data_IF_594628772526
#
_entry.id   IF_594628772526
#
_cell.length_a   1.000
_cell.length_b   1.000
_cell.length_c   1.000
_cell.angle_alpha   90.00
_cell.angle_beta   90.00
_cell.angle_gamma   90.00
#
_symmetry.space_group_name_H-M   'P 1'
#
loop_
_entity.id
_entity.type
_entity.pdbx_description
1 polymer ?
#
# COMPACT_ATOMS: atom_id res chain seq x y z
N UNK A 1 -55.67 26.48 40.31
CA UNK A 1 -57.15 25.79 40.03
C UNK A 1 -56.45 24.04 40.39
N UNK A 2 -56.79 23.71 41.09
CA UNK A 2 -57.56 22.11 41.37
C UNK A 2 -56.92 21.32 40.42
N UNK A 3 -56.19 20.51 40.79
CA UNK A 3 -56.24 19.03 41.96
C UNK A 3 -56.95 17.88 40.33
N UNK A 4 -56.38 16.90 40.91
CA UNK A 4 -55.72 15.73 41.22
C UNK A 4 -56.90 14.23 41.03
N UNK A 5 -55.76 12.60 40.95
CA UNK A 5 -55.93 11.96 41.37
C UNK A 5 -57.02 10.88 40.23
N UNK A 6 -56.40 9.82 40.02
CA UNK A 6 -56.57 8.20 40.65
C UNK A 6 -56.15 7.49 39.55
N UNK A 7 -55.38 6.12 40.42
CA UNK A 7 -54.87 5.86 41.83
C UNK A 7 -53.75 4.61 41.32
N UNK A 8 -52.58 4.42 42.30
CA UNK A 8 -52.38 3.13 43.65
C UNK A 8 -52.55 2.06 42.65
N UNK A 9 -51.53 1.04 43.34
CA UNK A 9 -51.29 0.29 43.75
C UNK A 9 -49.94 -0.57 44.09
N UNK A 10 -48.85 -0.94 44.52
CA UNK A 10 -48.48 -1.09 45.95
C UNK A 10 -47.05 -1.60 45.90
N UNK A 11 -46.04 -0.35 47.30
CA UNK A 11 -44.66 -1.17 47.50
C UNK A 11 -45.29 -2.03 48.52
N UNK A 12 -44.59 -3.19 48.62
CA UNK A 12 -43.60 -4.02 49.81
C UNK A 12 -43.01 -5.31 49.34
N UNK A 13 -41.52 -4.94 49.97
CA UNK A 13 -40.50 -5.78 50.85
C UNK A 13 -39.87 -6.93 50.56
N UNK A 14 -38.58 -6.50 49.90
CA UNK A 14 -37.23 -6.97 50.68
C UNK A 14 -36.62 -8.33 50.16
N UNK A 15 -35.42 -8.21 49.83
CA UNK A 15 -34.33 -8.96 50.73
C UNK A 15 -32.93 -8.46 49.94
N UNK A 16 -32.25 -8.57 50.51
CA UNK A 16 -30.74 -7.99 50.20
C UNK A 16 -29.78 -9.09 48.96
N UNK A 17 -28.64 -8.40 48.51
CA UNK A 17 -27.78 -9.41 48.40
C UNK A 17 -26.69 -8.09 47.82
N UNK A 18 -25.76 -8.09 48.33
CA UNK A 18 -24.05 -7.30 47.70
C UNK A 18 -24.14 -7.49 45.97
N UNK A 19 -24.05 -6.21 45.59
CA UNK A 19 -23.93 -6.79 44.57
C UNK A 19 -22.38 -5.64 44.04
N UNK A 20 -21.99 -6.40 43.55
CA UNK A 20 -20.04 -6.16 43.21
C UNK A 20 -19.97 -5.18 41.85
N UNK A 21 -18.92 -3.89 42.51
CA UNK A 21 -19.06 -3.28 41.43
C UNK A 21 -17.86 -3.87 40.58
N UNK A 22 -18.37 -4.28 39.79
CA UNK A 22 -17.75 -4.96 38.09
C UNK A 22 -17.75 -3.46 37.46
N UNK A 23 -16.34 -3.00 37.64
CA UNK A 23 -15.74 -2.38 36.59
C UNK A 23 -16.01 -2.77 35.05
N UNK A 24 -16.72 -2.77 34.10
CA UNK A 24 -16.44 -2.98 33.12
C UNK A 24 -15.49 -2.72 32.48
N UNK A 25 -14.37 -3.48 32.23
CA UNK A 25 -13.08 -3.01 31.13
C UNK A 25 -13.52 -3.21 29.89
N UNK A 26 -13.91 -2.43 28.98
CA UNK A 26 -13.97 -2.50 27.74
C UNK A 26 -12.48 -2.34 27.29
N UNK A 27 -12.17 -4.03 27.17
CA UNK A 27 -11.02 -3.98 26.39
C UNK A 27 -11.74 -4.62 24.98
N UNK A 28 -11.75 -3.42 24.18
CA UNK A 28 -12.98 -4.08 22.80
C UNK A 28 -11.53 -5.19 22.24
N UNK A 29 -12.06 -6.29 21.94
CA UNK A 29 -11.39 -7.38 20.87
C UNK A 29 -11.50 -7.47 19.48
N UNK A 30 -10.48 -7.06 18.95
CA UNK A 30 -10.73 -6.51 17.38
C UNK A 30 -10.31 -7.99 16.67
N UNK A 31 -11.21 -8.14 15.94
CA UNK A 31 -11.37 -10.01 14.99
C UNK A 31 -10.63 -9.34 13.83
N UNK A 32 -9.68 -10.02 13.28
CA UNK A 32 -8.69 -10.08 12.10
C UNK A 32 -9.44 -9.23 10.72
N UNK A 33 -10.40 -9.02 10.46
CA UNK A 33 -11.64 -8.84 9.53
C UNK A 33 -11.64 -7.51 10.16
N UNK A 34 -11.71 -6.79 11.60
CA UNK A 34 -12.01 -5.44 11.65
C UNK A 34 -10.41 -4.48 11.22
N UNK A 35 -9.38 -5.34 12.08
CA UNK A 35 -8.05 -5.12 11.71
C UNK A 35 -7.65 -4.96 9.97
N UNK A 36 -8.41 -5.57 9.17
CA UNK A 36 -7.87 -5.17 7.48
C UNK A 36 -8.62 -4.26 7.30
N UNK A 37 -9.80 -3.88 7.73
CA UNK A 37 -10.82 -2.99 7.61
C UNK A 37 -10.47 -1.33 8.17
N UNK A 38 -9.53 -1.39 9.49
CA UNK A 38 -9.03 -0.65 10.26
C UNK A 38 -7.92 0.29 9.31
N UNK A 39 -6.74 -0.85 9.13
CA UNK A 39 -5.68 -0.39 8.33
C UNK A 39 -5.93 -0.01 6.87
N UNK A 40 -6.77 -0.54 6.19
CA UNK A 40 -7.68 -0.06 4.94
C UNK A 40 -7.92 1.47 4.69
N UNK A 41 -9.14 1.53 5.76
CA UNK A 41 -9.83 3.23 6.42
C UNK A 41 -8.65 3.84 6.49
N UNK A 42 -7.30 3.65 7.40
CA UNK A 42 -6.32 4.56 7.83
C UNK A 42 -5.38 5.33 6.74
N UNK A 43 -5.10 4.53 5.44
CA UNK A 43 -4.67 4.94 4.78
C UNK A 43 -5.38 5.54 3.57
N UNK A 44 -6.77 5.43 3.88
CA UNK A 44 -7.89 5.97 2.92
C UNK A 44 -8.47 7.40 3.45
N UNK A 45 -7.61 8.18 4.05
CA UNK A 45 -8.25 9.14 4.82
C UNK A 45 -8.23 10.74 3.77
N UNK A 46 -7.50 10.44 2.80
CA UNK A 46 -7.47 11.52 1.83
C UNK A 46 -6.45 12.72 2.60
N UNK A 47 -5.87 12.34 3.27
CA UNK A 47 -4.73 13.49 3.42
C UNK A 47 -4.24 14.90 3.00
N UNK A 48 -3.91 14.16 1.37
CA UNK A 48 -3.41 14.88 0.26
C UNK A 48 -4.62 15.98 -0.19
N UNK A 49 -5.75 15.83 -0.16
CA UNK A 49 -7.23 16.04 -0.47
C UNK A 49 -7.45 16.22 -1.94
N UNK A 50 -6.21 15.47 -2.80
CA UNK A 50 -6.24 14.49 -4.05
C UNK A 50 -7.75 14.57 -4.35
N UNK A 51 -9.43 13.67 -3.75
CA UNK A 51 -10.46 13.52 -4.26
C UNK A 51 -10.48 12.26 -4.25
N UNK A 52 -9.39 11.28 -4.02
CA UNK A 52 -9.37 9.69 -3.61
C UNK A 52 -11.23 9.49 -3.32
N UNK A 53 -11.69 10.02 -2.43
CA UNK A 53 -13.45 9.49 -1.86
C UNK A 53 -13.97 9.29 -3.45
N UNK A 54 -13.72 9.77 -4.23
CA UNK A 54 -14.74 9.63 -5.11
C UNK A 54 -14.37 8.07 -6.10
N UNK A 55 -13.36 7.70 -5.91
CA UNK A 55 -12.84 6.18 -6.97
C UNK A 55 -12.09 5.26 -5.33
N UNK A 56 -12.57 5.21 -4.02
CA UNK A 56 -11.73 4.09 -3.30
C UNK A 56 -13.23 2.91 -3.55
N UNK A 57 -12.43 1.71 -3.77
CA UNK A 57 -13.34 0.60 -3.58
C UNK A 57 -12.35 -0.14 -2.02
N UNK A 58 -13.80 -0.56 -1.46
CA UNK A 58 -13.50 -1.39 -0.07
C UNK A 58 -12.85 -2.63 -0.06
N UNK A 59 -12.73 -3.14 0.80
CA UNK A 59 -11.96 -4.52 0.87
C UNK A 59 -11.27 -5.48 0.14
N UNK A 60 -10.51 -3.62 -0.87
CA UNK A 60 -9.55 -3.99 -1.63
C UNK A 60 -8.19 -4.61 -0.94
N UNK A 61 -8.05 -4.13 0.59
CA UNK A 61 -6.72 -4.49 0.83
C UNK A 61 -6.77 -6.08 1.19
N UNK A 62 -8.07 -6.07 2.10
CA UNK A 62 -7.78 -7.85 2.32
C UNK A 62 -7.72 -8.65 1.32
N UNK A 63 -8.40 -8.56 0.22
CA UNK A 63 -8.31 -9.06 -1.48
C UNK A 63 -6.69 -9.35 -1.73
N UNK A 64 -6.39 -7.97 -1.77
CA UNK A 64 -4.91 -8.15 -2.15
C UNK A 64 -4.18 -8.74 -1.19
N UNK A 65 -3.82 -8.48 -0.20
CA UNK A 65 -2.62 -9.36 0.98
C UNK A 65 -3.45 -11.16 1.11
N UNK A 66 -4.83 -11.72 0.78
CA UNK A 66 -4.83 -12.44 0.84
C UNK A 66 -4.60 -13.97 -0.26
N UNK A 67 -4.70 -12.79 -2.16
CA UNK A 67 -3.86 -13.04 -2.53
C UNK A 67 -2.00 -13.23 -3.14
N UNK A 68 -2.06 -12.28 -2.55
CA UNK A 68 -0.31 -12.17 -1.88
C UNK A 68 0.30 -13.06 -0.97
N UNK A 69 -0.33 -13.10 0.25
CA UNK A 69 0.32 -14.52 1.07
C UNK A 69 -0.23 -15.81 0.28
N UNK A 70 -0.78 -16.36 -0.54
CA UNK A 70 -0.58 -17.19 -1.77
C UNK A 70 0.78 -17.38 -2.56
N UNK A 71 1.22 -16.33 -2.88
CA UNK A 71 2.35 -16.22 -3.71
C UNK A 71 3.57 -16.37 -3.77
N UNK A 72 4.84 -16.83 -4.28
CA UNK A 72 5.99 -17.00 -4.02
C UNK A 72 6.66 -16.33 -4.37
N UNK A 73 7.04 -15.91 -5.84
CA UNK A 73 7.57 -14.80 -6.51
C UNK A 73 6.55 -13.74 -7.01
N UNK A 74 6.99 -12.26 -6.52
CA UNK A 74 6.70 -11.39 -6.40
C UNK A 74 7.41 -10.25 -7.02
N UNK A 75 6.90 -9.85 -8.16
CA UNK A 75 7.07 -8.73 -8.77
C UNK A 75 6.82 -7.69 -8.78
N UNK A 76 7.38 -6.71 -8.17
CA UNK A 76 7.05 -4.90 -7.73
C UNK A 76 7.08 -3.92 -8.57
N UNK A 77 6.85 -3.31 -9.07
CA UNK A 77 6.59 -2.41 -10.05
C UNK A 77 6.55 -0.77 -9.23
N UNK A 78 7.59 -0.02 -9.23
CA UNK A 78 7.55 1.45 -8.59
C UNK A 78 8.44 2.28 -9.55
N UNK A 79 7.76 3.81 -9.37
CA UNK A 79 8.45 4.44 -10.04
C UNK A 79 8.17 5.55 -10.91
N UNK A 80 8.28 6.58 -10.46
CA UNK A 80 7.31 7.68 -11.19
C UNK A 80 8.04 9.08 -11.38
N UNK A 81 8.70 9.65 -12.35
CA UNK A 81 9.20 10.85 -12.67
C UNK A 81 8.77 12.14 -13.04
N UNK A 82 7.85 12.58 -12.08
CA UNK A 82 6.83 13.65 -12.16
C UNK A 82 7.23 15.42 -12.01
N UNK A 83 8.31 15.32 -11.70
CA UNK A 83 9.46 16.62 -11.31
C UNK A 83 9.83 17.14 -12.58
N UNK A 84 9.04 17.30 -13.79
CA UNK A 84 9.85 17.74 -14.56
C UNK A 84 10.31 19.10 -15.25
N UNK A 85 10.28 19.67 -14.44
CA UNK A 85 10.95 20.82 -14.73
C UNK A 85 12.81 20.52 -14.10
N UNK A 86 12.94 19.43 -13.61
CA UNK A 86 14.35 19.07 -13.21
C UNK A 86 15.16 17.96 -14.07
N UNK A 87 16.34 17.97 -14.01
CA UNK A 87 16.85 16.51 -14.74
C UNK A 87 17.06 15.82 -14.00
N UNK A 88 16.78 16.20 -12.54
CA UNK A 88 16.46 14.48 -11.90
C UNK A 88 14.77 14.47 -10.96
N UNK A 89 13.97 14.25 -12.19
CA UNK A 89 12.59 14.42 -11.90
C UNK A 89 11.93 13.16 -11.77
N UNK A 90 12.76 12.21 -10.42
CA UNK A 90 12.03 11.25 -9.75
C UNK A 90 11.55 12.07 -8.52
N UNK A 91 10.58 11.18 -8.03
CA UNK A 91 9.57 11.75 -6.78
C UNK A 91 10.16 10.37 -5.53
N UNK A 92 9.86 11.14 -4.40
CA UNK A 92 9.54 10.33 -3.21
C UNK A 92 8.46 9.57 -2.55
N UNK A 93 7.68 9.15 -3.65
CA UNK A 93 6.26 8.44 -3.13
C UNK A 93 6.34 7.23 -4.33
N UNK A 94 6.05 6.27 -4.00
CA UNK A 94 6.16 4.83 -4.31
C UNK A 94 7.67 3.99 -3.59
N UNK A 95 8.71 4.02 -4.17
CA UNK A 95 9.70 3.78 -3.30
C UNK A 95 10.00 2.98 -2.17
N UNK A 96 9.34 3.63 -0.94
CA UNK A 96 9.49 3.49 0.00
C UNK A 96 8.77 2.30 0.69
N UNK A 97 7.24 2.14 -0.11
CA UNK A 97 5.96 1.29 0.10
C UNK A 97 6.74 0.63 -0.40
N UNK A 98 7.18 0.39 -1.99
CA UNK A 98 7.86 -0.43 -2.54
C UNK A 98 8.88 -1.56 -1.98
N UNK A 99 9.36 -1.21 -1.22
CA UNK A 99 10.79 -1.76 -0.04
C UNK A 99 9.95 -2.51 0.78
N UNK A 100 8.91 -1.35 1.20
CA UNK A 100 8.28 -2.63 2.51
C UNK A 100 7.84 -3.36 2.30
N UNK A 101 6.76 -3.54 1.08
CA UNK A 101 6.09 -4.82 0.52
C UNK A 101 6.82 -5.95 0.32
N UNK A 102 8.44 -5.51 -0.09
CA UNK A 102 9.52 -6.43 -0.42
C UNK A 102 10.27 -7.09 0.57
N UNK A 103 10.39 -6.36 1.24
CA UNK A 103 10.77 -6.42 2.88
C UNK A 103 9.62 -7.81 3.97
N UNK A 104 8.55 -7.47 3.61
CA UNK A 104 7.66 -8.43 4.26
C UNK A 104 7.18 -9.53 3.47
N UNK A 105 7.70 -9.60 2.46
CA UNK A 105 7.26 -10.54 1.17
C UNK A 105 8.93 -11.51 1.90
N UNK A 106 10.09 -10.79 1.71
CA UNK A 106 11.18 -11.49 2.01
C UNK A 106 11.03 -12.64 3.24
N UNK A 107 10.90 -11.67 4.47
CA UNK A 107 10.61 -11.87 5.59
C UNK A 107 9.67 -12.86 5.99
N UNK A 108 8.90 -13.00 5.26
CA UNK A 108 7.86 -14.33 5.45
C UNK A 108 8.26 -15.40 3.97
N UNK A 109 9.33 -15.77 4.26
CA UNK A 109 9.87 -16.63 3.56
C UNK A 109 9.90 -16.68 1.86
N UNK A 110 9.13 -15.45 1.05
CA UNK A 110 9.23 -14.97 -0.09
C UNK A 110 10.28 -15.08 -0.89
N UNK A 111 10.02 -14.61 -2.22
CA UNK A 111 11.02 -14.04 -3.13
C UNK A 111 10.25 -12.57 -3.65
N UNK A 112 11.10 -11.50 -3.76
CA UNK A 112 11.02 -10.27 -4.58
C UNK A 112 11.60 -9.48 -5.34
N UNK A 113 11.18 -9.15 -5.99
CA UNK A 113 12.31 -7.82 -7.26
C UNK A 113 11.56 -6.64 -7.28
N UNK A 114 12.19 -5.38 -7.21
CA UNK A 114 11.68 -4.13 -7.66
C UNK A 114 12.15 -3.49 -8.98
N UNK A 115 10.97 -3.42 -9.52
CA UNK A 115 11.25 -3.31 -11.54
C UNK A 115 10.47 -1.68 -11.49
N UNK A 116 11.61 -1.00 -12.31
CA UNK A 116 11.34 0.72 -12.77
C UNK A 116 12.01 0.94 -14.06
N UNK A 117 11.89 2.15 -14.16
CA UNK A 117 12.28 2.85 -15.40
C UNK A 117 13.94 3.05 -15.20
N UNK A 118 14.65 3.20 -15.98
CA UNK A 118 16.05 3.61 -16.07
C UNK A 118 16.06 5.48 -15.24
N UNK A 119 15.70 5.73 -15.40
CA UNK A 119 15.36 7.14 -14.59
C UNK A 119 15.06 6.95 -13.38
N UNK A 120 14.32 6.37 -12.72
CA UNK A 120 13.64 5.98 -11.57
C UNK A 120 14.68 5.10 -10.91
N UNK A 121 15.48 4.57 -11.58
CA UNK A 121 16.51 3.24 -11.00
C UNK A 121 17.78 3.72 -10.17
N UNK A 122 18.38 4.91 -10.06
CA UNK A 122 18.99 5.39 -8.83
C UNK A 122 18.18 5.64 -7.56
N UNK A 123 17.41 6.05 -7.45
CA UNK A 123 16.01 6.48 -6.14
C UNK A 123 15.67 5.00 -5.88
N UNK A 124 14.84 4.18 -6.42
CA UNK A 124 14.97 3.23 -6.34
C UNK A 124 15.69 2.20 -5.76
N UNK A 125 16.87 2.47 -6.21
CA UNK A 125 17.81 1.53 -5.80
C UNK A 125 18.56 2.11 -4.65
N UNK A 126 18.79 3.39 -4.37
CA UNK A 126 18.75 3.80 -2.62
C UNK A 126 18.19 3.55 -1.98
N UNK A 127 16.81 3.88 -2.07
CA UNK A 127 15.81 3.32 -1.43
C UNK A 127 16.17 1.57 -0.74
N UNK A 128 16.57 0.87 -1.74
CA UNK A 128 16.55 -0.78 -1.52
C UNK A 128 17.89 -1.11 -0.95
N UNK A 129 18.79 -0.39 -0.50
CA UNK A 129 20.22 -0.03 -0.30
C UNK A 129 19.80 -0.74 1.30
N UNK A 130 21.07 -2.22 1.54
CA UNK A 130 21.10 -2.82 2.62
C UNK A 130 20.01 -3.70 2.75
N UNK A 131 18.95 -3.93 2.19
CA UNK A 131 17.54 -5.02 1.85
C UNK A 131 17.85 -6.19 1.42
N UNK A 132 18.92 -6.71 0.12
CA UNK A 132 19.46 -7.55 -0.46
C UNK A 132 17.95 -7.51 -1.70
N UNK A 133 17.53 -7.26 -2.20
CA UNK A 133 15.99 -6.68 -2.87
C UNK A 133 16.84 -6.29 -3.92
N UNK A 134 16.28 -7.32 -5.03
CA UNK A 134 17.05 -7.15 -6.45
C UNK A 134 16.46 -5.58 -6.79
N UNK A 135 16.76 -5.14 -7.70
CA UNK A 135 16.37 -3.99 -7.84
C UNK A 135 16.94 -3.86 -9.73
N UNK A 136 15.52 -4.05 -10.80
CA UNK A 136 15.40 -4.64 -12.34
C UNK A 136 15.37 -3.12 -12.71
N UNK A 137 16.22 -2.67 -14.02
CA UNK A 137 15.32 -1.50 -14.65
C UNK A 137 15.47 -1.86 -16.12
N UNK A 138 14.58 -1.00 -16.60
CA UNK A 138 14.10 -0.85 -18.11
C UNK A 138 14.29 0.51 -18.90
N UNK A 139 14.77 0.94 -19.66
CA UNK A 139 14.77 2.36 -20.96
C UNK A 139 13.67 2.42 -21.33
N UNK A 140 13.31 3.72 -21.79
CA UNK A 140 12.31 4.39 -22.36
C UNK A 140 11.89 3.43 -23.30
N UNK A 141 10.51 2.84 -23.88
CA UNK A 141 9.92 2.46 -24.78
C UNK A 141 10.57 2.34 -26.00
N UNK A 142 11.26 3.69 -26.77
CA UNK A 142 12.10 4.23 -28.01
C UNK A 142 13.35 2.98 -28.10
N UNK A 143 13.74 2.45 -26.52
CA UNK A 143 15.05 1.61 -26.62
C UNK A 143 15.11 0.52 -26.87
N UNK A 144 13.66 -0.39 -26.91
CA UNK A 144 13.69 -1.28 -26.51
C UNK A 144 13.74 -2.50 -27.63
N UNK A 145 15.00 -3.49 -27.81
CA UNK A 145 15.10 -4.48 -28.66
C UNK A 145 14.45 -5.68 -28.29
N UNK A 146 14.91 -7.05 -28.44
CA UNK A 146 14.52 -8.34 -28.31
C UNK A 146 14.87 -8.52 -26.79
N UNK A 147 16.24 -7.85 -26.21
CA UNK A 147 16.97 -7.90 -24.88
C UNK A 147 15.34 -7.79 -23.81
N UNK A 148 15.00 -6.42 -23.99
CA UNK A 148 14.23 -6.16 -22.96
C UNK A 148 12.56 -6.75 -23.64
N UNK A 149 12.35 -6.80 -24.56
CA UNK A 149 10.80 -7.76 -24.71
C UNK A 149 11.13 -9.25 -23.92
N UNK A 150 12.42 -10.00 -24.31
CA UNK A 150 12.54 -11.79 -23.57
C UNK A 150 12.52 -11.15 -21.82
N UNK A 151 13.35 -10.00 -21.05
CA UNK A 151 13.77 -9.73 -19.85
C UNK A 151 11.79 -9.75 -19.37
N UNK A 152 11.24 -8.48 -19.91
CA UNK A 152 10.02 -8.78 -19.84
C UNK A 152 8.93 -9.98 -19.49
N UNK A 153 9.44 -10.80 -20.44
CA UNK A 153 8.87 -12.32 -20.73
C UNK A 153 8.98 -13.34 -19.43
N UNK A 154 10.77 -13.13 -19.16
CA UNK A 154 11.00 -13.72 -18.21
C UNK A 154 10.10 -13.42 -16.71
N UNK A 155 10.43 -11.67 -16.15
CA UNK A 155 9.72 -11.77 -14.99
C UNK A 155 8.37 -11.99 -15.10
N UNK A 156 7.36 -12.00 -16.23
CA UNK A 156 5.90 -12.57 -16.58
C UNK A 156 6.16 -13.66 -15.89
N UNK A 157 6.78 -14.55 -16.59
CA UNK A 157 6.67 -16.13 -16.17
C UNK A 157 7.16 -16.53 -14.85
N UNK A 158 8.45 -15.56 -14.31
CA UNK A 158 8.66 -16.19 -13.38
C UNK A 158 7.81 -15.82 -12.02
N UNK A 159 6.73 -14.57 -12.28
CA UNK A 159 5.66 -13.80 -11.19
C UNK A 159 4.49 -15.09 -10.70
N UNK A 160 4.72 -14.98 -9.47
CA UNK A 160 3.16 -16.13 -8.53
C UNK A 160 2.11 -14.66 -8.56
N UNK A 161 2.14 -12.81 -8.12
CA UNK A 161 1.62 -12.27 -8.10
C UNK A 161 2.32 -10.54 -8.73
N UNK A 162 1.73 -10.00 -9.19
CA UNK A 162 2.59 -8.42 -9.71
C UNK A 162 2.06 -6.99 -8.87
N UNK A 163 2.73 -6.74 -8.01
CA UNK A 163 2.62 -5.47 -7.17
C UNK A 163 2.47 -4.27 -8.54
N UNK A 164 2.09 -2.84 -8.69
CA UNK A 164 2.29 -1.70 -8.78
C UNK A 164 2.13 -0.35 -7.87
N UNK A 165 2.79 -0.03 -7.18
CA UNK A 165 3.12 0.98 -6.45
C UNK A 165 3.59 2.37 -6.75
N UNK A 166 2.31 3.32 -7.25
CA UNK A 166 3.21 4.89 -7.97
C UNK A 166 4.03 4.60 -8.85
N UNK A 167 3.38 3.69 -9.61
CA UNK A 167 4.16 3.31 -10.95
C UNK A 167 3.08 4.06 -12.50
N UNK A 168 3.72 4.63 -13.05
CA UNK A 168 2.74 5.59 -14.08
C UNK A 168 2.43 4.60 -14.79
N UNK A 169 0.82 4.99 -14.95
CA UNK A 169 0.24 3.84 -16.31
C UNK A 169 -0.27 4.52 -17.41
N UNK A 170 -0.36 4.38 -18.47
CA UNK A 170 -0.72 5.03 -19.74
C UNK A 170 -2.32 5.20 -19.57
N UNK A 171 -2.43 6.18 -20.30
CA UNK A 171 -4.27 6.71 -20.46
C UNK A 171 -4.49 5.99 -21.75
N UNK A 172 -5.60 6.28 -22.13
CA UNK A 172 -6.35 5.55 -22.96
C UNK A 172 -5.60 5.64 -24.66
N UNK A 173 -4.72 6.63 -24.96
CA UNK A 173 -3.52 7.33 -25.98
C UNK A 173 -2.85 6.51 -25.78
N UNK A 174 -2.31 5.83 -24.97
CA UNK A 174 -1.44 4.97 -24.48
C UNK A 174 0.48 6.14 -24.19
N UNK A 175 -0.69 6.87 -23.83
CA UNK A 175 0.70 8.26 -22.94
C UNK A 175 0.51 8.24 -21.74
N UNK A 176 1.82 8.30 -21.62
CA UNK A 176 1.92 8.64 -19.32
C UNK A 176 2.28 10.37 -19.12
N UNK A 177 1.26 10.70 -18.33
CA UNK A 177 1.12 11.64 -17.52
C UNK A 177 1.06 12.03 -16.21
N UNK A 178 1.56 13.15 -16.11
CA UNK A 178 1.57 13.94 -15.02
C UNK A 178 0.20 14.12 -14.28
N UNK A 179 0.26 14.75 -12.91
CA UNK A 179 -1.28 15.21 -12.67
C UNK A 179 -1.64 16.10 -13.15
N UNK A 180 -0.07 17.35 -13.79
CA UNK A 180 -0.63 18.32 -14.42
C UNK A 180 -0.79 18.04 -15.82
N UNK A 181 -1.25 16.68 -16.32
CA UNK A 181 -1.18 16.43 -17.69
C UNK A 181 -0.05 17.17 -18.51
N UNK A 182 1.14 16.61 -18.23
CA UNK A 182 2.65 16.81 -18.81
C UNK A 182 3.34 15.34 -19.30
N UNK A 183 3.71 15.29 -20.73
CA UNK A 183 3.72 13.97 -21.33
C UNK A 183 5.47 13.63 -21.01
N UNK A 184 5.06 12.56 -20.11
CA UNK A 184 6.04 11.59 -19.86
C UNK A 184 6.64 10.50 -20.68
N UNK A 185 5.97 9.98 -21.31
CA UNK A 185 5.89 9.00 -23.10
C UNK A 185 7.38 8.64 -22.72
N UNK A 186 8.62 9.88 -22.82
CA UNK A 186 9.81 9.63 -23.50
C UNK A 186 10.56 9.25 -22.28
N UNK A 187 10.18 9.18 -20.99
CA UNK A 187 11.06 8.93 -19.97
C UNK A 187 10.57 7.63 -19.34
N UNK A 188 9.46 6.89 -19.94
CA UNK A 188 8.91 5.76 -18.68
C UNK A 188 8.88 4.67 -19.65
N UNK A 189 9.39 3.41 -19.42
CA UNK A 189 9.57 2.27 -19.85
C UNK A 189 7.95 1.06 -19.66
N UNK A 190 7.53 0.84 -20.39
CA UNK A 190 6.13 0.50 -21.08
C UNK A 190 6.03 -1.18 -20.00
N UNK A 191 6.16 -0.96 -18.74
CA UNK A 191 5.75 -1.59 -17.36
C UNK A 191 4.63 -2.34 -17.52
N UNK A 192 3.54 -1.81 -17.85
CA UNK A 192 2.07 -2.11 -17.92
C UNK A 192 1.94 -3.64 -18.70
N UNK A 193 2.68 -3.67 -19.53
CA UNK A 193 2.93 -4.82 -20.08
C UNK A 193 3.73 -5.86 -19.28
N UNK A 194 4.26 -6.08 -17.92
CA UNK A 194 4.11 -6.59 -17.17
C UNK A 194 2.85 -7.29 -16.30
N UNK A 195 1.61 -5.65 -16.30
CA UNK A 195 0.70 -6.53 -15.34
C UNK A 195 -0.33 -6.88 -16.34
N UNK A 196 -0.07 -6.56 -17.35
CA UNK A 196 -1.09 -7.02 -18.44
C UNK A 196 -1.16 -8.69 -18.90
N UNK A 197 0.39 -9.02 -19.04
CA UNK A 197 1.10 -9.49 -19.46
C UNK A 197 0.84 -11.24 -18.28
N UNK A 198 1.16 -10.67 -16.95
CA UNK A 198 0.55 -11.30 -15.91
C UNK A 198 -1.29 -11.83 -15.89
N UNK A 199 -1.80 -10.65 -16.19
CA UNK A 199 -3.54 -10.99 -16.01
C UNK A 199 -3.80 -11.73 -17.03
N UNK A 200 -2.94 -12.10 -18.95
CA UNK A 200 -3.09 -12.92 -19.86
C UNK A 200 -2.89 -14.50 -19.02
N UNK A 201 -1.97 -14.34 -18.59
CA UNK A 201 -1.79 -15.83 -17.36
C UNK A 201 -2.41 -16.34 -16.60
N UNK A 202 -3.41 -15.46 -16.23
CA UNK A 202 -4.29 -15.98 -15.00
C UNK A 202 -3.36 -15.62 -13.63
N UNK A 203 -2.24 -14.81 -13.47
CA UNK A 203 -1.52 -13.86 -12.32
C UNK A 203 -2.29 -13.26 -11.68
N UNK A 204 -2.23 -13.01 -10.57
CA UNK A 204 -3.15 -11.80 -10.04
C UNK A 204 -2.32 -10.53 -9.83
N UNK A 205 -3.09 -9.42 -9.98
CA UNK A 205 -2.25 -7.80 -9.86
C UNK A 205 -2.80 -7.20 -8.78
N UNK A 206 -1.82 -6.01 -8.17
CA UNK A 206 -2.46 -5.36 -7.08
C UNK A 206 -1.82 -4.13 -7.90
N UNK A 207 -2.76 -2.72 -7.76
CA UNK A 207 -2.45 -1.53 -8.30
C UNK A 207 -2.46 -0.94 -6.51
N UNK A 208 -1.80 0.50 -6.47
CA UNK A 208 -1.73 0.94 -5.10
C UNK A 208 -1.57 2.39 -5.82
N UNK A 209 -1.91 3.41 -5.42
CA UNK A 209 -2.16 4.73 -6.28
C UNK A 209 -2.97 6.07 -6.03
N UNK A 210 -2.57 7.20 -5.43
CA UNK A 210 -3.41 8.06 -4.76
C UNK A 210 -4.09 8.98 -6.19
N UNK A 211 -3.49 8.97 -7.23
CA UNK A 211 -3.65 10.52 -8.18
C UNK A 211 -4.65 9.87 -9.53
N UNK A 212 -4.95 8.61 -9.48
CA UNK A 212 -5.79 8.04 -10.51
C UNK A 212 -4.88 7.94 -12.10
N UNK A 213 -3.40 7.91 -12.01
CA UNK A 213 -2.68 8.39 -13.74
C UNK A 213 -1.70 6.74 -13.23
N UNK A 214 -2.00 6.01 -12.09
CA UNK A 214 -1.00 5.48 -11.66
C UNK A 214 -1.36 3.83 -12.64
N UNK A 215 -0.95 2.79 -12.66
CA UNK A 215 -0.90 1.33 -13.04
C UNK A 215 -2.19 0.53 -12.18
N UNK A 216 -3.29 -0.03 -12.12
CA UNK A 216 -4.03 -0.52 -11.39
C UNK A 216 -5.54 0.48 -11.29
N UNK A 217 -5.16 1.72 -11.67
CA UNK A 217 -6.33 3.09 -11.72
C UNK A 217 -7.24 2.74 -13.06
N UNK A 218 -6.99 2.12 -13.77
CA UNK A 218 -7.88 1.61 -14.61
C UNK A 218 -8.95 0.68 -14.39
N UNK A 219 -9.17 0.10 -13.16
CA UNK A 219 -10.00 -0.30 -12.65
C UNK A 219 -11.24 0.68 -12.13
N UNK A 220 -10.92 1.67 -11.69
CA UNK A 220 -11.24 2.83 -11.53
C UNK A 220 -11.48 3.74 -12.47
N UNK A 221 -11.39 4.05 -13.43
CA UNK A 221 -10.90 5.08 -14.51
C UNK A 221 -12.34 5.99 -14.69
N UNK A 222 -13.61 5.31 -15.07
CA UNK A 222 -15.08 6.26 -15.08
C UNK A 222 -14.95 6.69 -14.05
N UNK A 223 -14.60 6.35 -12.42
CA UNK A 223 -15.05 6.70 -10.95
C UNK A 223 -13.67 8.02 -10.99
N UNK A 224 -12.71 8.10 -11.88
CA UNK A 224 -11.46 9.18 -11.59
C UNK A 224 -11.90 10.26 -12.46
N UNK A 225 -12.59 9.69 -13.71
CA UNK A 225 -12.75 10.92 -14.72
C UNK A 225 -14.10 11.63 -14.29
N UNK A 226 -14.99 10.77 -13.44
CA UNK A 226 -15.87 11.55 -13.06
C UNK A 226 -15.68 12.75 -11.56
N UNK A 227 -14.69 12.12 -11.03
CA UNK A 227 -14.23 12.95 -10.36
C UNK A 227 -13.92 14.21 -9.78
N UNK A 228 -12.68 14.93 -8.48
CA UNK A 228 -12.89 15.71 -8.91
C UNK A 228 -11.45 16.23 -8.97
N UNK A 229 -10.45 15.38 -9.70
CA UNK A 229 -9.02 15.37 -10.24
C UNK A 229 -9.15 15.80 -11.16
N UNK A 230 -8.20 16.78 -10.96
CA UNK A 230 -8.34 17.73 -12.45
C UNK A 230 -7.53 17.26 -13.85
N UNK A 231 -7.88 17.47 -14.67
CA UNK A 231 -7.66 16.89 -16.43
C UNK A 231 -7.98 15.15 -16.44
N UNK A 232 -8.58 14.70 -14.96
CA UNK A 232 -9.10 12.95 -15.08
C UNK A 232 -9.16 12.90 -16.97
N UNK A 233 -9.99 13.29 -17.33
CA UNK A 233 -10.02 12.74 -19.29
C UNK A 233 -8.93 12.62 -19.58
N UNK A 234 -7.63 13.33 -19.71
CA UNK A 234 -6.51 13.10 -19.93
C UNK A 234 -5.79 12.43 -19.35
N UNK A 235 -5.27 12.42 -18.19
CA UNK A 235 -4.24 11.63 -17.21
C UNK A 235 -5.09 10.14 -16.92
N UNK A 236 -6.23 9.52 -16.53
CA UNK A 236 -6.85 8.59 -16.16
C UNK A 236 -6.02 7.39 -16.72
N UNK A 237 -5.33 6.92 -15.87
CA UNK A 237 -4.81 5.02 -16.26
C UNK A 237 -6.07 4.35 -17.05
N UNK A 238 -5.60 3.83 -18.10
CA UNK A 238 -6.34 2.60 -18.79
C UNK A 238 -6.27 1.38 -18.58
N UNK A 239 -5.23 1.02 -17.94
CA UNK A 239 -4.88 -0.23 -17.24
C UNK A 239 -5.08 -0.45 -16.26
N UNK A 240 -6.52 -1.75 -15.58
CA UNK A 240 -7.07 -2.31 -14.48
C UNK A 240 -5.90 -3.21 -13.70
N UNK A 241 -6.08 -3.31 -12.30
CA UNK A 241 -5.37 -4.78 -11.33
C UNK A 241 -6.86 -5.33 -10.82
N UNK A 242 -5.99 -6.76 -10.73
CA UNK A 242 -7.16 -7.71 -10.24
C UNK A 242 -7.65 -6.70 -8.84
N UNK A 243 -6.35 -6.23 -8.07
CA UNK A 243 -6.93 -5.63 -6.85
C UNK A 243 -6.57 -4.31 -6.80
N UNK A 244 -7.34 -3.15 -6.38
CA UNK A 244 -6.72 -1.46 -6.08
C UNK A 244 -6.66 -1.19 -5.17
N UNK A 245 -5.65 -0.72 -4.39
CA UNK A 245 -5.63 0.18 -3.15
C UNK A 245 -5.50 1.74 -3.39
N UNK A 246 -6.68 2.80 -3.38
CA UNK A 246 -6.64 3.39 -3.49
C UNK A 246 -6.28 4.19 -1.98
N UNK A 247 -5.41 5.16 -1.66
CA UNK A 247 -4.74 6.18 -0.65
C UNK A 247 -4.12 7.39 -0.52
N UNK A 248 -3.78 7.94 0.14
CA UNK A 248 -3.68 9.60 0.78
C UNK A 248 -1.90 9.79 -0.23
N UNK A 249 -1.36 8.69 0.01
CA UNK A 249 0.00 8.43 -0.55
C UNK A 249 0.45 6.87 -0.54
N UNK A 250 1.16 6.78 -1.86
CA UNK A 250 1.37 5.37 -2.14
C UNK A 250 2.12 4.29 -1.77
N UNK A 251 2.89 5.32 -0.64
CA UNK A 251 3.67 4.73 0.40
C UNK A 251 2.95 3.78 1.34
N UNK A 252 2.43 5.25 1.69
CA UNK A 252 1.19 4.67 3.00
C UNK A 252 0.64 3.22 3.04
N UNK A 253 -0.24 3.11 1.56
CA UNK A 253 -0.94 1.99 0.75
C UNK A 253 0.13 0.71 0.46
N UNK A 254 1.68 1.14 0.59
CA UNK A 254 2.53 0.05 0.39
C UNK A 254 2.81 -0.15 1.76
N UNK A 255 3.11 0.64 3.12
CA UNK A 255 2.52 0.08 4.19
C UNK A 255 1.63 -1.04 4.44
N UNK A 256 0.18 -0.34 4.14
CA UNK A 256 -0.93 -1.09 4.45
C UNK A 256 -1.06 -2.59 3.96
N UNK A 257 -0.39 -2.34 2.70
CA UNK A 257 -0.63 -4.23 2.19
C UNK A 257 0.77 -5.05 3.09
N UNK A 258 2.15 -4.57 3.42
CA UNK A 258 3.03 -5.07 4.20
C UNK A 258 2.23 -5.53 5.83
N UNK A 259 1.82 -4.66 6.68
CA UNK A 259 0.84 -4.83 7.53
C UNK A 259 -0.37 -6.04 7.31
N UNK A 260 -1.04 -5.76 5.77
CA UNK A 260 -2.26 -7.17 5.77
C UNK A 260 -1.72 -8.25 5.45
N UNK A 261 -0.27 -8.32 4.90
CA UNK A 261 0.21 -9.46 4.13
C UNK A 261 0.52 -10.38 5.66
N UNK A 262 0.89 -9.49 6.60
CA UNK A 262 1.23 -10.20 7.88
C UNK A 262 0.09 -10.81 8.22
N UNK A 263 -0.61 -10.14 8.83
CA UNK A 263 -2.33 -10.78 8.95
C UNK A 263 -2.43 -12.26 8.16
N UNK A 264 -2.77 -11.87 6.82
CA UNK A 264 -3.19 -12.77 6.04
C UNK A 264 -2.19 -14.33 6.24
N UNK A 265 -1.35 -14.10 6.82
CA UNK A 265 -0.26 -15.26 7.05
C UNK A 265 -0.04 -15.58 8.32
N UNK A 266 -0.60 -14.80 9.70
CA UNK A 266 -1.20 -15.73 10.63
C UNK A 266 -2.56 -16.23 10.22
N UNK A 267 -3.74 -15.24 9.85
CA UNK A 267 -4.86 -16.48 9.50
C UNK A 267 -4.37 -17.73 8.94
N UNK A 268 -3.53 -18.12 8.16
CA UNK A 268 -3.28 -19.35 7.34
C UNK A 268 -2.86 -20.29 7.87
N UNK A 269 -1.79 -20.48 9.25
CA UNK A 269 -0.62 -21.37 10.10
C UNK A 269 -1.49 -21.63 11.27
N UNK A 270 -2.26 -20.71 11.34
CA UNK A 270 -3.49 -21.70 12.37
C UNK A 270 -4.47 -22.40 11.96
N UNK A 271 -4.50 -23.03 10.76
CA UNK A 271 -5.65 -24.02 10.33
C UNK A 271 -4.07 -25.08 9.70
N UNK A 272 -3.00 -25.60 10.27
CA UNK A 272 -2.37 -26.30 10.10
C UNK A 272 -1.64 -26.27 11.62
N UNK A 273 -2.19 -27.09 12.65
CA UNK A 273 -1.52 -28.01 13.97
C UNK A 273 -0.92 -28.82 13.50
N UNK A 274 0.34 -29.21 12.99
CA UNK A 274 1.59 -29.90 13.22
C UNK A 274 2.55 -29.67 12.88
N UNK A 275 3.46 -29.24 13.79
CA UNK A 275 4.87 -29.48 14.03
C UNK A 275 5.83 -28.29 14.92
N UNK A 276 6.30 -28.68 16.01
CA UNK A 276 7.69 -28.55 16.39
C UNK A 276 8.49 -27.20 16.80
N UNK A 277 8.61 -26.67 17.28
CA UNK A 277 10.68 -26.77 17.77
C UNK A 277 11.21 -24.50 17.23
N UNK A 278 11.08 -24.21 18.53
CA UNK A 278 12.42 -23.90 18.70
C UNK A 278 13.11 -22.58 18.04
N UNK A 279 12.68 -21.54 17.25
CA UNK A 279 12.92 -20.26 16.86
C UNK A 279 12.20 -19.22 18.23
N UNK A 280 13.13 -18.26 19.57
CA UNK A 280 12.23 -17.48 19.59
C UNK A 280 11.63 -16.50 18.56
N UNK A 281 10.01 -16.68 18.92
CA UNK A 281 9.76 -15.84 18.07
C UNK A 281 10.10 -14.39 17.96
N UNK A 282 9.73 -13.69 16.37
CA UNK A 282 10.45 -12.88 16.41
C UNK A 282 9.92 -11.05 17.29
N UNK A 283 10.72 -10.44 17.35
CA UNK A 283 9.63 -9.18 18.55
C UNK A 283 8.71 -8.82 17.60
N UNK A 284 7.48 -8.74 18.48
CA UNK A 284 6.38 -8.31 17.60
C UNK A 284 6.32 -8.92 16.22
N UNK A 285 5.22 -9.65 15.73
CA UNK A 285 4.97 -9.11 14.55
C UNK A 285 5.04 -8.42 13.64
N UNK A 286 5.13 -6.98 14.05
CA UNK A 286 4.80 -5.76 13.25
C UNK A 286 6.19 -5.22 12.77
N UNK A 287 7.10 -5.97 13.80
CA UNK A 287 8.84 -5.50 13.05
C UNK A 287 9.32 -6.10 11.75
N UNK A 288 8.53 -7.31 12.09
CA UNK A 288 8.96 -7.95 10.47
C UNK A 288 8.46 -7.59 9.32
N UNK A 289 7.39 -6.82 9.58
CA UNK A 289 6.61 -6.17 8.08
C UNK A 289 6.48 -4.94 7.53
N UNK A 290 6.89 -4.09 9.23
CA UNK A 290 6.65 -2.53 8.88
C UNK A 290 8.26 -2.15 9.29
N UNK A 291 8.52 -0.93 8.53
CA UNK A 291 9.58 0.00 8.79
C UNK A 291 9.45 0.08 10.36
N UNK A 292 10.68 0.45 10.90
CA UNK A 292 10.91 0.93 12.16
C UNK A 292 10.72 2.86 11.21
N UNK A 293 10.58 3.95 11.93
CA UNK A 293 10.69 5.20 11.69
C UNK A 293 12.22 5.73 11.48
N UNK A 294 13.16 4.99 12.31
CA UNK A 294 14.72 5.71 11.87
C UNK A 294 14.52 4.72 10.32
N UNK A 295 14.41 3.74 10.19
CA UNK A 295 14.41 2.98 8.73
C UNK A 295 14.18 3.44 7.57
N UNK A 296 12.82 4.33 7.91
CA UNK A 296 12.13 5.16 6.84
C UNK A 296 12.76 6.50 6.81
N UNK A 297 12.93 7.21 7.86
CA UNK A 297 14.23 8.23 7.53
C UNK A 297 15.34 7.67 6.96
N UNK A 298 15.96 6.98 7.46
CA UNK A 298 17.24 6.22 6.67
C UNK A 298 17.14 6.68 5.03
N UNK A 299 16.07 5.86 4.76
CA UNK A 299 15.57 5.05 3.26
C UNK A 299 15.65 6.63 3.07
N UNK A 300 14.24 7.93 2.98
CA UNK A 300 14.12 8.75 2.63
C UNK A 300 15.01 9.53 2.77
N UNK A 301 16.33 9.87 3.13
CA UNK A 301 17.39 10.40 3.48
C UNK A 301 18.40 9.86 2.58
N UNK A 302 18.45 8.46 1.58
CA UNK A 302 18.94 7.92 0.55
C UNK A 302 18.70 8.26 -0.71
N UNK A 303 17.41 8.55 -0.86
CA UNK A 303 16.87 8.53 -1.78
C UNK A 303 16.98 10.76 -2.27
N UNK A 304 16.85 11.27 -1.31
CA UNK A 304 17.01 13.12 -1.75
C UNK A 304 18.38 13.03 -1.86
N UNK A 305 19.82 12.05 -1.21
CA UNK A 305 21.01 12.38 -1.22
C UNK A 305 21.39 12.14 -3.10
N UNK A 306 20.78 10.90 -4.07
CA UNK A 306 20.85 10.69 -5.06
C UNK A 306 19.81 11.62 -5.62
N UNK A 307 19.19 12.56 -5.81
CA UNK A 307 18.37 13.47 -6.12
C UNK A 307 16.76 13.44 -6.30
N UNK A 308 16.18 12.18 -5.41
CA UNK A 308 15.13 12.58 -5.27
C UNK A 308 14.11 13.97 -4.87
N UNK A 309 12.67 14.01 -5.40
CA UNK A 309 12.25 15.32 -4.67
C UNK A 309 10.54 14.76 -4.14
N UNK A 310 9.78 15.85 -3.82
CA UNK A 310 9.08 15.50 -3.08
C UNK A 310 7.99 16.03 -4.46
N UNK A 311 7.19 15.11 -4.49
CA UNK A 311 5.88 15.07 -5.94
C UNK A 311 5.38 16.31 -5.74
N UNK A 312 4.75 17.07 -5.00
CA UNK A 312 4.18 18.51 -5.29
C UNK A 312 4.88 19.55 -4.70
N UNK A 313 6.46 19.83 -4.09
CA UNK A 313 6.88 20.74 -3.87
C UNK A 313 7.95 20.75 -5.50
N UNK A 314 8.55 19.42 -5.87
CA UNK A 314 9.69 19.42 -6.78
C UNK A 314 11.02 19.75 -6.11
N UNK A 315 10.99 20.23 -4.82
CA UNK A 315 11.94 19.98 -3.76
C UNK A 315 13.00 18.69 -3.61
N UNK A 316 13.96 19.24 -3.39
CA UNK A 316 14.98 17.77 -2.58
C UNK A 316 14.80 17.97 -1.10
N UNK A 317 13.94 17.20 -0.79
CA UNK A 317 13.81 17.56 0.54
C UNK A 317 13.17 16.31 1.17
N UNK A 318 13.27 15.57 2.24
CA UNK A 318 12.57 14.51 3.03
C UNK A 318 11.12 14.89 3.24
N UNK A 319 10.28 14.73 2.06
CA UNK A 319 9.01 14.93 2.39
C UNK A 319 8.17 13.91 1.52
N UNK A 320 7.10 13.14 1.23
CA UNK A 320 6.45 12.83 0.20
C UNK A 320 5.07 13.13 0.08
N UNK A 321 4.39 13.82 -1.10
CA UNK A 321 3.56 14.65 -2.01
C UNK A 321 3.84 15.99 -0.53
N UNK A 322 3.98 16.44 -0.21
CA UNK A 322 3.91 17.50 0.64
C UNK A 322 3.90 17.86 2.01
N UNK A 323 3.83 16.20 1.74
CA UNK A 323 3.80 15.89 3.83
C UNK A 323 4.96 15.82 4.23
N UNK A 324 5.26 16.18 5.55
CA UNK A 324 6.47 16.36 6.46
C UNK A 324 6.51 14.55 6.71
N UNK A 325 7.44 14.00 6.94
CA UNK A 325 7.98 12.57 7.81
C UNK A 325 7.05 12.47 8.42
N UNK A 326 7.15 13.03 9.69
CA UNK A 326 6.39 13.09 10.43
C UNK A 326 4.50 12.42 10.58
N UNK A 327 4.42 12.47 9.11
CA UNK A 327 2.80 12.39 8.71
C UNK A 327 3.28 10.35 8.38
N UNK A 328 4.34 10.30 7.64
CA UNK A 328 4.47 8.71 8.00
C UNK A 328 4.55 8.23 8.89
N UNK A 329 5.55 8.46 10.12
CA UNK A 329 5.43 7.81 11.40
C UNK A 329 4.18 7.81 11.56
N UNK A 330 3.22 8.76 11.87
CA UNK A 330 2.06 8.36 12.68
C UNK A 330 1.19 7.37 11.43
N UNK A 331 1.14 7.40 10.80
CA UNK A 331 0.63 6.09 10.19
C UNK A 331 1.21 4.86 10.45
N UNK A 332 2.50 4.79 10.41
CA UNK A 332 3.12 3.51 10.70
C UNK A 332 2.88 3.34 12.52
N UNK A 333 2.92 4.07 13.15
CA UNK A 333 2.21 3.83 14.32
C UNK A 333 1.09 3.33 14.08
N UNK A 334 0.03 3.70 13.72
CA UNK A 334 -1.51 3.32 14.31
C UNK A 334 -1.52 2.07 13.36
N UNK A 335 -0.47 2.09 12.39
CA UNK A 335 -0.27 0.45 11.65
C UNK A 335 -0.17 -0.59 12.73
N UNK A 336 1.36 -0.30 13.31
CA UNK A 336 1.57 -0.84 14.25
C UNK A 336 0.56 -2.09 15.71
N UNK A 337 -0.26 -0.62 15.88
CA UNK A 337 -0.81 -0.74 16.89
C UNK A 337 -2.71 -1.68 16.59
N UNK A 338 -2.62 -1.30 15.43
CA UNK A 338 -3.88 -2.33 15.01
C UNK A 338 -3.04 -3.65 14.75
N UNK A 339 -2.00 -4.05 14.43
CA UNK A 339 -1.29 -5.22 14.67
C UNK A 339 -1.12 -5.92 15.84
N UNK A 340 -0.79 -5.01 16.95
CA UNK A 340 -0.52 -5.54 18.06
C UNK A 340 -1.77 -6.19 18.60
N UNK A 341 -2.56 -4.98 18.23
CA UNK A 341 -4.38 -5.39 19.04
C UNK A 341 -5.02 -6.38 18.66
N UNK A 342 -4.75 -7.20 17.66
CA UNK A 342 -4.50 -8.32 16.81
C UNK A 342 -3.92 -9.62 17.68
N UNK A 343 -2.47 -9.70 17.53
CA UNK A 343 -1.61 -10.86 17.83
C UNK A 343 -1.64 -10.95 19.76
N UNK A 344 -2.64 -10.26 20.36
CA UNK A 344 -2.44 -10.05 21.68
C UNK A 344 -4.18 -11.45 22.03
N UNK A 345 -4.57 -11.47 20.98
CA UNK A 345 -5.79 -12.29 20.93
C UNK A 345 -6.09 -13.43 20.54
N UNK A 346 -4.91 -14.66 20.31
CA UNK A 346 -4.11 -15.68 19.78
C UNK A 346 -3.71 -16.55 20.69
N UNK A 347 -3.51 -15.80 22.01
CA UNK A 347 -2.80 -16.77 23.23
C UNK A 347 -3.96 -17.39 24.61
N UNK A 348 -5.31 -16.71 24.39
CA UNK A 348 -5.85 -17.39 25.30
C UNK A 348 -6.94 -18.44 24.51
#
# INVERSE_FOLDING_TARGET
GFAWIVRRFACVSSRGAKGCRRSLSLGSVVGVDCAFARIEERVQRDEGKRGIHGFILTGELKRAATSLSKATHIVILTGFPCCMDHDQPQETDGPPGAVAIGRACVNLGKTACIVTDTINYPVVKAAAEGTGIECIHFPPASKWGTAEREKVEKLINSADHVVAIERAGPGIDGRYYTMRARDMTHLIAPLEKIVVGAQERGIETTGIGDGGNELGMGKVRDKVISSAVPKAEVIACAVPTSHLLTCSVSNWGGYALAAALGLASLSSSSSSSSLSSSASPPSSPSSLVLPTDHEEASLLGRMVRVGARDGVSGQQEATVDGMPLEASFSVLEDLRSILQSCSTTSED
#
